data_IF_321333493765
#
_entry.id   IF_321333493765
#
_cell.length_a   1.000
_cell.length_b   1.000
_cell.length_c   1.000
_cell.angle_alpha   90.00
_cell.angle_beta   90.00
_cell.angle_gamma   90.00
#
_symmetry.space_group_name_H-M   'P 1'
#
loop_
_entity.id
_entity.type
_entity.pdbx_description
1 polymer ?
#
# COMPACT_ATOMS: atom_id res chain seq x y z
N UNK A 1 5.71 14.42 -10.87
CA UNK A 1 4.75 14.55 -10.54
C UNK A 1 3.86 14.48 -10.71
N UNK A 2 2.22 13.65 -9.78
CA UNK A 2 1.01 12.63 -9.67
C UNK A 2 0.12 13.47 -10.82
N UNK A 3 -0.28 12.93 -11.81
CA UNK A 3 -1.43 13.78 -12.61
C UNK A 3 -3.17 13.00 -11.90
N UNK A 4 -4.30 13.60 -11.75
CA UNK A 4 -5.55 12.96 -11.28
C UNK A 4 -5.86 11.65 -12.91
N UNK A 5 -5.11 11.80 -13.81
CA UNK A 5 -4.80 10.53 -14.60
C UNK A 5 -4.44 9.24 -14.37
N UNK A 6 -2.91 9.38 -13.85
CA UNK A 6 -2.67 8.47 -13.01
C UNK A 6 -3.38 7.61 -11.96
N UNK A 7 -4.27 7.96 -11.26
CA UNK A 7 -5.06 8.02 -10.28
C UNK A 7 -6.09 7.14 -10.78
N UNK A 8 -6.61 7.82 -11.37
CA UNK A 8 -7.84 7.08 -12.41
C UNK A 8 -7.01 5.86 -13.09
N UNK A 9 -6.30 6.11 -13.61
CA UNK A 9 -5.72 4.52 -14.42
C UNK A 9 -5.37 3.51 -13.21
N UNK A 10 -4.91 3.99 -11.96
CA UNK A 10 -4.69 3.39 -11.16
C UNK A 10 -6.04 2.60 -10.17
N UNK A 11 -6.88 3.28 -10.24
CA UNK A 11 -8.20 2.76 -9.98
C UNK A 11 -8.70 1.88 -10.76
N UNK A 12 -9.11 2.14 -11.97
CA UNK A 12 -8.78 1.29 -12.71
C UNK A 12 -8.24 -0.14 -12.68
N UNK A 13 -7.00 -0.35 -12.67
CA UNK A 13 -6.34 -1.24 -12.38
C UNK A 13 -5.92 -1.91 -11.03
N UNK A 14 -6.79 -1.36 -10.11
CA UNK A 14 -6.44 -2.15 -8.78
C UNK A 14 -7.94 -3.15 -8.32
N UNK A 15 -8.71 -2.64 -9.28
CA UNK A 15 -10.67 -2.82 -9.30
C UNK A 15 -10.58 -4.14 -8.70
N UNK A 16 -10.06 -5.08 -8.85
CA UNK A 16 -10.47 -6.08 -8.68
C UNK A 16 -9.70 -7.28 -7.58
N UNK A 17 -8.91 -6.32 -7.07
CA UNK A 17 -8.13 -6.62 -6.05
C UNK A 17 -8.11 -6.19 -4.70
N UNK A 18 -9.01 -4.89 -5.05
CA UNK A 18 -9.33 -3.87 -3.38
C UNK A 18 -10.58 -3.93 -3.70
N UNK A 19 -11.05 -3.69 -2.40
CA UNK A 19 -12.92 -3.41 -2.27
C UNK A 19 -13.37 -1.81 -2.00
N UNK A 20 -14.00 -1.14 -2.31
CA UNK A 20 -14.08 0.10 -2.31
C UNK A 20 -14.80 0.04 -0.69
N UNK A 21 -13.88 0.91 0.28
CA UNK A 21 -14.06 1.02 1.68
C UNK A 21 -15.66 1.73 1.62
N UNK A 22 -15.82 1.67 2.70
CA UNK A 22 -17.06 2.79 3.03
C UNK A 22 -16.90 4.12 3.83
N UNK A 23 -17.41 5.26 3.38
CA UNK A 23 -17.04 6.28 4.14
C UNK A 23 -18.46 6.53 4.88
N UNK A 24 -17.82 5.80 6.34
CA UNK A 24 -18.77 6.28 7.25
C UNK A 24 -19.03 7.47 8.11
N UNK A 25 -20.40 8.25 8.19
CA UNK A 25 -20.29 9.07 9.32
C UNK A 25 -20.04 8.32 10.80
N UNK A 26 -19.25 8.85 11.91
CA UNK A 26 -19.15 8.89 13.21
C UNK A 26 -19.87 9.72 13.89
N UNK A 27 -21.25 9.23 14.70
CA UNK A 27 -21.73 10.10 15.47
C UNK A 27 -21.47 10.56 16.69
N UNK A 28 -20.46 9.67 17.15
CA UNK A 28 -19.82 10.02 18.40
C UNK A 28 -19.10 11.26 18.35
N UNK A 29 -18.05 10.80 17.26
CA UNK A 29 -16.90 12.31 17.39
C UNK A 29 -17.90 13.15 16.83
N UNK A 30 -18.79 12.98 15.67
CA UNK A 30 -19.73 14.37 15.19
C UNK A 30 -20.66 15.20 16.33
N UNK A 31 -20.63 14.55 17.22
CA UNK A 31 -21.67 15.25 18.02
C UNK A 31 -20.80 15.90 19.52
N UNK A 32 -19.42 15.38 19.90
CA UNK A 32 -18.39 15.52 20.36
C UNK A 32 -17.93 16.81 19.72
N UNK A 33 -17.56 17.63 18.59
CA UNK A 33 -17.21 18.40 17.92
C UNK A 33 -17.89 19.28 17.36
N UNK A 34 -19.21 18.76 17.45
CA UNK A 34 -20.13 19.98 16.69
C UNK A 34 -20.18 19.71 15.01
N UNK A 35 -19.57 18.71 14.46
CA UNK A 35 -18.93 18.84 13.24
C UNK A 35 -19.50 17.80 12.57
N UNK A 36 -19.47 17.48 11.33
CA UNK A 36 -19.75 16.42 10.19
C UNK A 36 -18.44 15.14 10.65
N UNK A 37 -18.26 14.05 11.60
CA UNK A 37 -16.79 13.13 10.84
C UNK A 37 -17.28 12.07 10.29
N UNK A 38 -16.54 12.16 9.21
CA UNK A 38 -16.36 10.61 8.28
C UNK A 38 -15.02 10.05 8.77
N UNK A 39 -15.35 8.65 8.85
CA UNK A 39 -14.29 7.90 8.77
C UNK A 39 -14.32 6.70 7.31
N UNK A 40 -13.43 7.03 6.51
CA UNK A 40 -12.93 5.68 5.01
C UNK A 40 -12.33 5.01 5.57
N UNK A 41 -12.70 4.11 6.33
CA UNK A 41 -12.57 2.54 6.46
C UNK A 41 -11.74 1.93 5.79
N UNK A 42 -10.57 2.03 5.56
CA UNK A 42 -9.54 2.00 4.96
C UNK A 42 -8.84 0.45 5.75
N UNK A 43 -9.01 0.32 7.21
CA UNK A 43 -9.00 -1.19 8.13
C UNK A 43 -9.70 -2.04 7.29
N UNK A 44 -10.94 -1.90 6.81
CA UNK A 44 -11.86 -3.10 6.24
C UNK A 44 -11.29 -3.39 5.03
N UNK A 45 -9.98 -2.98 4.52
CA UNK A 45 -9.34 -3.47 3.02
C UNK A 45 -9.13 -4.98 2.89
N UNK A 46 -8.93 -5.60 2.46
CA UNK A 46 -8.64 -6.95 1.88
C UNK A 46 -7.15 -7.01 2.98
N UNK A 47 -6.11 -6.92 2.93
CA UNK A 47 -4.76 -6.53 4.05
C UNK A 47 -5.14 -5.35 4.57
N UNK A 48 -6.46 -4.91 5.11
CA UNK A 48 -6.45 -4.22 6.23
C UNK A 48 -5.93 -3.01 6.57
N UNK A 49 -5.77 -2.17 5.25
CA UNK A 49 -4.73 -1.36 4.85
C UNK A 49 -5.05 -0.74 3.90
N UNK A 50 -4.91 0.58 3.91
CA UNK A 50 -4.69 1.18 2.20
C UNK A 50 -3.55 0.73 1.19
N UNK A 51 -2.09 0.14 1.87
CA UNK A 51 -1.02 -0.26 1.37
C UNK A 51 -1.12 -0.93 0.12
N UNK A 52 -2.46 -1.80 0.03
CA UNK A 52 -2.25 -2.75 -1.20
C UNK A 52 -2.52 -2.32 -2.42
N UNK A 53 -3.04 -0.48 -2.63
CA UNK A 53 -3.73 0.12 -3.71
C UNK A 53 -2.44 0.11 -4.34
N UNK A 54 -1.90 0.62 -3.57
CA UNK A 54 -0.20 1.52 -4.36
C UNK A 54 0.64 -0.05 -4.59
N UNK A 55 1.19 -0.86 -3.57
CA UNK A 55 1.74 -2.29 -3.80
C UNK A 55 1.14 -2.93 -4.91
N UNK A 56 -0.32 -2.99 -5.31
CA UNK A 56 -0.73 -3.77 -6.36
C UNK A 56 -0.38 -3.14 -7.96
N UNK A 57 -0.93 -1.62 -7.60
CA UNK A 57 -0.93 -0.50 -8.84
C UNK A 57 0.93 -0.88 -9.46
N UNK A 58 2.02 -0.77 -8.36
CA UNK A 58 3.29 -0.69 -8.71
C UNK A 58 3.66 -1.71 -9.53
N UNK A 59 3.32 -3.03 -8.54
CA UNK A 59 3.50 -4.54 -9.43
C UNK A 59 2.90 -4.82 -10.56
N UNK A 60 1.87 -4.32 -10.71
CA UNK A 60 0.67 -4.09 -11.77
C UNK A 60 1.20 -3.59 -12.97
N UNK A 61 1.95 -2.50 -13.13
CA UNK A 61 3.04 -1.61 -14.20
C UNK A 61 4.28 -2.08 -14.57
N UNK A 62 4.29 -3.39 -13.66
CA UNK A 62 5.92 -4.15 -14.04
C UNK A 62 6.02 -4.70 -15.45
N UNK A 63 6.83 -3.98 -16.69
CA UNK A 63 7.04 -5.26 -17.69
C UNK A 63 7.28 -6.74 -17.39
N UNK A 64 6.75 -7.33 -18.27
CA UNK A 64 6.89 -8.98 -18.20
C UNK A 64 8.59 -9.35 -17.71
N UNK A 65 9.76 -8.44 -18.32
CA UNK A 65 10.77 -9.25 -17.54
C UNK A 65 11.45 -8.29 -16.34
N UNK A 66 10.78 -7.10 -15.70
CA UNK A 66 10.73 -6.73 -14.59
C UNK A 66 10.29 -7.95 -13.35
N UNK A 67 8.79 -8.59 -13.67
CA UNK A 67 8.19 -9.84 -12.94
C UNK A 67 9.27 -10.89 -13.19
N UNK A 68 9.59 -11.08 -14.24
CA UNK A 68 10.44 -12.04 -14.08
C UNK A 68 11.61 -12.45 -13.33
N UNK A 69 12.49 -11.32 -13.33
CA UNK A 69 13.27 -11.33 -12.27
C UNK A 69 13.06 -10.41 -10.51
N UNK A 70 11.65 -10.77 -10.37
CA UNK A 70 11.14 -10.77 -8.54
C UNK A 70 11.56 -9.66 -8.50
N UNK A 71 10.49 -9.16 -7.44
CA UNK A 71 10.45 -8.21 -6.36
C UNK A 71 11.05 -8.29 -5.31
N UNK A 72 11.25 -7.06 -4.58
CA UNK A 72 12.77 -6.90 -3.03
C UNK A 72 11.28 -6.11 -2.56
N UNK A 73 10.97 -5.81 -1.09
CA UNK A 73 10.54 -5.58 -0.01
C UNK A 73 11.30 -5.31 1.11
N UNK A 74 11.17 -4.28 1.93
CA UNK A 74 11.42 -4.35 3.28
C UNK A 74 10.31 -3.70 3.85
N UNK A 75 10.21 -4.63 4.74
CA UNK A 75 8.69 -4.23 6.09
C UNK A 75 8.58 -5.23 6.68
N UNK A 76 7.87 -4.98 7.50
CA UNK A 76 7.12 -6.06 8.85
C UNK A 76 5.55 -5.87 9.16
N UNK A 77 5.19 -5.42 8.23
CA UNK A 77 3.47 -4.36 8.10
C UNK A 77 3.33 -4.50 7.26
N UNK A 78 2.22 -3.20 7.35
CA UNK A 78 1.00 -3.46 6.46
C UNK A 78 1.45 -2.55 4.47
N UNK A 79 2.47 -2.60 4.07
CA UNK A 79 3.61 -2.70 3.11
C UNK A 79 3.90 -4.31 2.52
N UNK A 80 4.58 -4.73 3.54
CA UNK A 80 4.70 -6.12 3.36
C UNK A 80 3.55 -7.22 3.24
N UNK A 81 2.72 -7.11 3.75
CA UNK A 81 0.81 -7.54 3.39
C UNK A 81 0.79 -6.94 2.04
N UNK A 82 0.54 -5.56 1.84
CA UNK A 82 0.15 -5.46 0.72
C UNK A 82 1.11 -5.97 -0.56
N UNK A 83 2.53 -5.97 -0.54
CA UNK A 83 3.37 -6.53 -1.54
C UNK A 83 2.93 -8.11 -1.44
N UNK A 84 3.06 -8.78 -0.42
CA UNK A 84 2.81 -10.32 -0.42
C UNK A 84 1.35 -10.78 -1.59
N UNK A 85 0.44 -9.77 -0.82
CA UNK A 85 -0.93 -10.27 -1.41
C UNK A 85 -0.50 -10.12 -3.43
N UNK A 86 -0.13 -9.12 -3.03
CA UNK A 86 0.34 -8.76 -4.94
C UNK A 86 0.97 -9.79 -5.56
N UNK A 87 2.20 -9.91 -4.86
CA UNK A 87 2.88 -10.89 -5.26
C UNK A 87 2.23 -12.49 -5.78
N UNK A 88 1.31 -12.85 -4.83
CA UNK A 88 0.19 -14.20 -5.27
C UNK A 88 -0.69 -14.08 -6.50
N UNK A 89 -1.26 -12.69 -6.51
CA UNK A 89 -2.50 -12.11 -7.34
C UNK A 89 -1.76 -12.49 -8.85
N UNK A 90 -0.66 -11.92 -8.87
CA UNK A 90 0.27 -11.16 -9.71
C UNK A 90 1.01 -12.42 -10.90
N UNK A 91 1.27 -14.06 -9.87
CA UNK A 91 2.17 -14.60 -9.41
C UNK A 91 3.38 -14.64 -9.76
N UNK A 92 4.18 -13.01 -9.14
CA UNK A 92 5.25 -12.69 -9.08
C UNK A 92 6.04 -13.39 -7.61
N UNK A 93 6.96 -13.94 -8.15
CA UNK A 93 8.14 -14.22 -6.85
C UNK A 93 8.99 -12.91 -6.46
N UNK A 94 8.55 -12.98 -4.94
CA UNK A 94 9.16 -11.75 -3.92
C UNK A 94 9.78 -12.15 -3.07
N UNK A 95 10.65 -11.00 -2.80
CA UNK A 95 11.81 -11.95 -1.30
C UNK A 95 11.19 -10.21 -0.46
N UNK A 96 10.61 -10.56 0.89
CA UNK A 96 10.14 -9.35 1.65
C UNK A 96 11.56 -9.87 3.18
N UNK A 97 12.19 -8.31 3.28
CA UNK A 97 13.13 -8.66 4.16
C UNK A 97 12.73 -7.67 5.65
N UNK A 98 12.44 -8.61 6.90
CA UNK A 98 12.45 -7.61 8.18
C UNK A 98 13.26 -8.30 8.85
N UNK A 99 13.30 -7.48 10.09
CA UNK A 99 14.25 -7.99 11.45
C UNK A 99 13.92 -8.87 11.65
N UNK A 100 15.33 -9.68 12.23
CA UNK A 100 15.29 -10.73 12.77
C UNK A 100 14.85 -10.88 14.21
N UNK A 101 14.09 -10.12 14.74
CA UNK A 101 13.53 -9.56 15.80
C UNK A 101 11.98 -9.34 15.84
N UNK A 102 12.05 -9.87 14.57
CA UNK A 102 10.23 -8.99 14.59
C UNK A 102 9.25 -10.47 15.07
N UNK A 103 7.82 -9.85 15.29
CA UNK A 103 7.00 -10.62 15.87
C UNK A 103 6.49 -11.76 15.45
N UNK A 104 6.24 -13.04 15.51
CA UNK A 104 5.72 -14.29 15.22
C UNK A 104 4.41 -13.80 14.49
N UNK A 105 3.58 -13.08 14.41
CA UNK A 105 2.46 -12.94 14.73
C UNK A 105 2.02 -11.95 13.22
N UNK A 106 3.23 -11.21 13.12
CA UNK A 106 3.54 -10.21 11.78
C UNK A 106 4.00 -10.63 10.75
N UNK A 107 5.21 -11.72 11.12
CA UNK A 107 5.42 -12.98 10.20
C UNK A 107 4.32 -14.10 9.41
N UNK A 108 3.29 -14.40 9.95
CA UNK A 108 2.42 -15.12 10.15
C UNK A 108 1.35 -14.56 9.32
N UNK A 109 1.22 -13.07 9.19
CA UNK A 109 0.12 -12.45 8.30
C UNK A 109 0.52 -12.35 7.43
N UNK A 110 1.94 -12.09 6.78
CA UNK A 110 2.70 -11.67 5.75
C UNK A 110 2.89 -13.09 5.08
N UNK A 111 3.09 -14.07 5.47
CA UNK A 111 3.14 -15.65 4.68
C UNK A 111 1.86 -16.13 4.45
N UNK A 112 0.74 -15.64 5.20
CA UNK A 112 -0.64 -16.35 5.15
C UNK A 112 -1.02 -15.39 3.64
N UNK A 113 -0.73 -13.88 3.99
CA UNK A 113 -0.65 -13.05 2.28
C UNK A 113 -0.06 -13.70 1.07
N UNK A 114 0.74 -13.91 0.87
CA UNK A 114 1.65 -14.41 -0.37
C UNK A 114 2.01 -15.68 -0.35
N UNK A 115 1.99 -16.43 0.44
CA UNK A 115 1.98 -17.87 0.74
C UNK A 115 3.29 -18.54 0.17
N UNK A 116 3.01 -19.51 -1.35
CA UNK A 116 4.54 -19.67 -1.77
C UNK A 116 5.36 -19.00 -2.45
N UNK A 117 4.32 -17.65 -3.35
CA UNK A 117 5.20 -16.15 -3.67
C UNK A 117 5.96 -15.45 -3.23
N UNK A 118 6.20 -15.55 -1.78
CA UNK A 118 6.98 -15.43 -1.33
C UNK A 118 7.77 -15.67 -0.70
N UNK A 119 9.19 -15.35 -0.35
CA UNK A 119 9.98 -15.98 0.94
C UNK A 119 10.43 -14.62 1.58
N UNK A 120 10.11 -14.89 3.46
CA UNK A 120 10.73 -14.36 4.27
C UNK A 120 12.19 -13.91 4.23
N UNK A 121 12.62 -13.24 4.88
CA UNK A 121 14.36 -13.52 5.07
C UNK A 121 13.82 -12.36 6.32
N UNK A 122 14.69 -12.92 7.34
CA UNK A 122 14.54 -12.28 8.34
C UNK A 122 16.52 -11.68 9.05
N UNK A 123 16.54 -10.69 8.80
CA UNK A 123 18.23 -10.22 9.00
C UNK A 123 17.86 -9.35 9.76
N UNK A 124 18.93 -8.29 10.48
CA UNK A 124 19.32 -7.21 11.47
C UNK A 124 18.38 -7.16 12.28
N UNK A 125 19.06 -6.76 13.37
CA UNK A 125 18.10 -6.63 14.95
C UNK A 125 16.97 -5.15 14.38
N UNK A 126 17.52 -4.87 13.62
CA UNK A 126 16.52 -2.81 13.47
C UNK A 126 15.76 -3.01 11.88
N UNK A 127 15.01 -2.68 11.10
CA UNK A 127 15.10 -2.29 10.07
C UNK A 127 15.50 -1.22 9.17
N UNK A 128 16.43 -0.66 9.71
CA UNK A 128 17.74 -0.38 8.37
C UNK A 128 18.56 -0.99 8.08
N UNK A 129 18.85 -2.23 8.93
CA UNK A 129 19.51 -2.76 8.51
C UNK A 129 19.02 -4.22 7.28
N UNK A 130 17.36 -4.42 8.15
CA UNK A 130 16.91 -5.25 6.95
C UNK A 130 16.56 -4.40 5.61
N UNK A 131 16.43 -3.42 5.74
CA UNK A 131 16.37 -2.52 4.51
C UNK A 131 17.64 -2.37 3.60
N UNK A 132 18.99 -2.43 4.09
CA UNK A 132 20.29 -2.12 3.75
C UNK A 132 20.17 -3.45 2.90
N UNK A 133 20.19 -4.85 3.51
CA UNK A 133 20.15 -5.92 2.93
C UNK A 133 19.13 -6.10 2.05
N UNK A 134 17.95 -5.92 2.07
CA UNK A 134 17.00 -5.65 0.92
C UNK A 134 17.71 -5.05 -0.31
N UNK A 135 18.39 -3.77 -0.16
CA UNK A 135 18.63 -3.04 -1.25
C UNK A 135 19.72 -3.98 -1.88
N UNK A 136 20.73 -4.61 -1.37
CA UNK A 136 22.04 -4.89 -1.29
C UNK A 136 21.44 -6.55 -2.42
N UNK A 137 20.52 -7.18 -1.53
CA UNK A 137 19.73 -8.05 -2.35
C UNK A 137 19.42 -7.71 -3.80
N UNK A 138 18.44 -6.84 -3.91
CA UNK A 138 17.75 -6.05 -5.19
C UNK A 138 18.71 -5.84 -5.83
N UNK A 139 20.18 -5.39 -5.81
CA UNK A 139 20.62 -4.87 -6.85
C UNK A 139 22.05 -6.20 -7.33
N UNK A 140 22.21 -7.07 -6.36
CA UNK A 140 22.73 -8.43 -6.96
C UNK A 140 21.94 -9.24 -7.71
N UNK A 141 20.43 -9.39 -7.35
CA UNK A 141 19.18 -10.32 -8.31
C UNK A 141 19.13 -9.09 -9.70
N UNK A 142 19.44 -8.20 -9.40
CA UNK A 142 18.43 -7.30 -10.66
C UNK A 142 16.76 -7.17 -10.34
N UNK A 143 16.31 -7.38 -9.11
CA UNK A 143 15.18 -7.51 -8.93
C UNK A 143 14.77 -6.27 -8.95
N UNK A 144 13.08 -6.00 -9.08
CA UNK A 144 12.32 -4.65 -8.46
C UNK A 144 12.43 -4.45 -6.78
N UNK A 145 13.15 -3.86 -6.47
CA UNK A 145 12.48 -2.47 -5.28
C UNK A 145 11.00 -2.16 -5.27
N UNK A 146 9.90 -2.23 -4.28
CA UNK A 146 8.98 -1.96 -4.13
C UNK A 146 9.06 -1.08 -2.81
N UNK A 147 8.99 0.50 -3.20
CA UNK A 147 9.33 1.21 -1.90
C UNK A 147 7.98 1.68 -1.25
N UNK A 148 7.98 1.78 -0.05
CA UNK A 148 6.64 2.21 0.61
C UNK A 148 6.08 3.09 0.47
N UNK A 149 6.56 4.14 -0.24
CA UNK A 149 5.96 5.53 -0.40
C UNK A 149 6.70 6.30 -1.54
N UNK A 150 7.74 6.00 -1.24
CA UNK A 150 9.00 6.95 -2.80
C UNK A 150 8.68 6.20 -4.04
N UNK A 151 7.49 6.23 -4.34
CA UNK A 151 7.28 5.51 -5.90
C UNK A 151 5.63 6.58 -6.58
N UNK A 152 6.09 6.90 -7.52
CA UNK A 152 4.98 7.49 -8.41
C UNK A 152 3.88 6.35 -8.83
N UNK A 153 4.29 5.42 -9.24
CA UNK A 153 2.71 4.22 -8.93
C UNK A 153 1.85 3.92 -7.75
N UNK A 154 3.31 3.48 -6.76
CA UNK A 154 2.51 3.58 -5.08
C UNK A 154 1.90 4.58 -5.03
N UNK A 155 2.19 6.10 -5.01
CA UNK A 155 1.75 7.22 -4.90
C UNK A 155 0.63 7.29 -5.36
N UNK A 156 0.38 6.92 -6.47
CA UNK A 156 -0.70 6.85 -7.45
C UNK A 156 -2.00 6.17 -7.33
N UNK A 157 -1.68 4.54 -6.74
CA UNK A 157 -2.41 3.46 -6.30
C UNK A 157 -2.74 4.21 -5.00
N UNK A 158 -2.27 4.59 -4.19
CA UNK A 158 -2.69 5.16 -2.67
C UNK A 158 -3.46 5.95 -2.90
N UNK A 159 -3.82 6.91 -4.11
CA UNK A 159 -4.30 8.10 -4.34
C UNK A 159 -5.93 7.72 -4.43
N UNK A 160 -6.66 6.83 -4.92
CA UNK A 160 -7.50 6.37 -5.54
C UNK A 160 -8.43 6.10 -4.12
N UNK A 161 -7.76 6.45 -2.86
CA UNK A 161 -8.50 6.75 -1.38
C UNK A 161 -9.27 7.74 -1.93
N UNK A 162 -8.65 8.87 -2.36
CA UNK A 162 -9.54 9.94 -2.47
C UNK A 162 -10.30 9.95 -3.23
N UNK A 163 -9.99 9.73 -4.44
CA UNK A 163 -11.05 9.44 -5.80
C UNK A 163 -12.28 8.57 -5.51
N UNK A 164 -12.57 7.75 -4.34
CA UNK A 164 -13.37 7.22 -3.77
C UNK A 164 -14.54 7.96 -2.84
N UNK A 165 -13.36 8.51 -2.02
CA UNK A 165 -13.69 9.67 -1.04
C UNK A 165 -14.61 10.63 -1.82
N UNK A 166 -14.36 11.30 -3.21
CA UNK A 166 -15.25 12.10 -4.36
C UNK A 166 -16.36 11.49 -4.27
N UNK A 167 -16.37 10.19 -5.36
CA UNK A 167 -17.73 9.28 -5.26
C UNK A 167 -18.57 9.15 -4.31
N UNK A 168 -18.16 8.91 -3.33
CA UNK A 168 -19.14 8.39 -1.72
C UNK A 168 -19.61 9.85 -1.62
N UNK A 169 -18.97 11.02 -1.45
CA UNK A 169 -19.62 12.22 -0.82
C UNK A 169 -20.88 13.01 -1.83
N UNK A 170 -21.64 12.99 -1.49
CA UNK A 170 -22.76 14.05 -1.67
C UNK A 170 -23.10 15.80 -0.75
N UNK A 171 -21.55 15.56 -0.48
CA UNK A 171 -21.58 17.45 0.63
C UNK A 171 -19.89 17.57 0.20
N UNK A 172 -19.83 18.52 0.32
CA UNK A 172 -18.76 19.56 0.29
C UNK A 172 -17.61 19.10 1.77
N UNK A 173 -16.26 18.84 0.99
CA UNK A 173 -15.82 18.71 2.12
C UNK A 173 -14.71 19.64 2.98
N UNK A 174 -14.74 20.56 3.79
CA UNK A 174 -14.30 21.11 4.76
C UNK A 174 -12.40 20.79 4.74
N UNK A 175 -12.34 19.89 5.49
CA UNK A 175 -10.84 19.19 6.28
C UNK A 175 -10.97 17.71 5.50
N UNK A 176 -9.91 17.45 5.49
CA UNK A 176 -9.41 15.71 5.05
C UNK A 176 -8.33 15.40 5.91
N UNK A 177 -8.41 14.74 7.29
CA UNK A 177 -7.22 14.56 7.79
C UNK A 177 -7.02 12.95 7.70
N UNK A 178 -5.40 12.83 7.38
CA UNK A 178 -4.66 12.11 6.39
C UNK A 178 -3.58 11.98 7.69
N UNK A 179 -3.50 10.69 8.09
CA UNK A 179 -1.99 9.70 8.42
C UNK A 179 -1.08 9.87 7.79
N UNK A 180 0.47 10.80 8.36
CA UNK A 180 1.19 10.86 7.30
C UNK A 180 2.23 10.26 7.81
N UNK A 181 2.71 8.60 7.20
CA UNK A 181 4.24 7.95 7.13
C UNK A 181 5.41 9.14 6.46
N UNK A 182 5.60 8.11 5.03
CA UNK A 182 6.52 9.01 3.92
C UNK A 182 5.47 9.44 3.20
N UNK A 183 4.25 9.99 3.73
CA UNK A 183 3.66 10.71 2.51
C UNK A 183 3.00 10.30 1.46
N UNK A 184 2.99 8.85 1.26
CA UNK A 184 2.88 8.45 -0.48
C UNK A 184 1.13 8.74 -0.22
N UNK A 185 0.02 8.78 0.69
CA UNK A 185 -1.37 8.63 0.83
C UNK A 185 -1.45 10.01 0.54
N UNK A 186 -0.87 11.51 1.60
CA UNK A 186 -1.43 12.75 1.15
C UNK A 186 -0.99 12.93 -0.15
N UNK A 187 -0.29 12.86 -0.50
CA UNK A 187 -0.25 13.37 -2.08
C UNK A 187 -0.52 12.68 -3.25
N UNK A 188 -1.20 11.23 -2.99
CA UNK A 188 -2.29 10.79 -3.96
C UNK A 188 -3.50 11.53 -3.32
N UNK A 189 -3.77 11.81 -2.20
CA UNK A 189 -5.33 12.60 -1.83
C UNK A 189 -4.95 13.87 -2.28
N UNK A 190 -4.24 14.62 -2.32
CA UNK A 190 -4.60 15.78 -2.35
C UNK A 190 -4.18 16.52 -4.14
N UNK A 191 -4.31 15.51 -4.82
CA UNK A 191 -4.16 15.65 -6.54
C UNK A 191 -6.12 15.02 -6.76
N UNK A 192 -6.55 14.15 -5.77
CA UNK A 192 -7.73 13.57 -6.16
C UNK A 192 -8.95 14.81 -5.92
N UNK A 193 -8.68 15.22 -4.92
CA UNK A 193 -9.61 16.91 -4.22
C UNK A 193 -9.49 17.61 -5.45
N UNK A 194 -8.59 17.91 -6.44
CA UNK A 194 -8.62 18.74 -7.41
C UNK A 194 -8.55 19.20 -8.74
#
# INVERSE_FOLDING_TARGET
MIDVKDIEAAYSCIRDVVTQTPLMKDEILSEKYAANIYLKREDLQVVRSYKIRGAYNKMASLSQEERKRGIVCASAGNHAQGVAFSCLKLNIQGRIFMPATTPKQKIKQVRMFGRDNVEIILTGDTYDQAYEAAKKDCATNKSVFIHPFDDLQVAAGQGTVGLEIMQQVDFSIDYALVPIGGGGLISGLDRGYG
#
